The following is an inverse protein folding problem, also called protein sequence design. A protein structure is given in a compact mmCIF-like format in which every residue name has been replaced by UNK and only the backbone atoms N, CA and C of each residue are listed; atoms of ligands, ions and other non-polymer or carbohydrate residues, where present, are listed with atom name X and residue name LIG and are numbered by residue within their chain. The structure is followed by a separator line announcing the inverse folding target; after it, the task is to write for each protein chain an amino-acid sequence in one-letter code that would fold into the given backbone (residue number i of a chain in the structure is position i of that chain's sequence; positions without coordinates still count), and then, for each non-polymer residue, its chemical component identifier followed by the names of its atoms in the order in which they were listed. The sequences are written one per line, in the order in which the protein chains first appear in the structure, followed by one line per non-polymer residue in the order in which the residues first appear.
data_IF_996450204708
#
_entry.id   IF_996450204708
#
_cell.length_a   1.000
_cell.length_b   1.000
_cell.length_c   1.000
_cell.angle_alpha   90.00
_cell.angle_beta   90.00
_cell.angle_gamma   90.00
#
_symmetry.space_group_name_H-M   'P 1'
#
loop_
_entity.id
_entity.type
_entity.pdbx_description
1 polymer ?
#
# COMPACT_ATOMS: atom_id res chain seq x y z
N UNK A 1 -42.38 19.30 -2.01
CA UNK A 1 -41.74 20.05 -2.78
C UNK A 1 -40.22 20.35 -2.18
N UNK A 2 -39.21 19.65 -2.52
CA UNK A 2 -37.69 19.64 -1.49
C UNK A 2 -37.00 20.68 -2.08
N UNK A 3 -36.28 21.37 -1.42
CA UNK A 3 -34.78 22.16 -1.48
C UNK A 3 -34.80 23.06 -0.55
N UNK A 4 -34.17 23.04 0.27
CA UNK A 4 -32.96 23.87 0.92
C UNK A 4 -31.62 23.44 1.37
N UNK A 5 -31.24 22.67 0.68
CA UNK A 5 -30.37 22.11 1.49
C UNK A 5 -29.22 23.18 1.17
N UNK A 6 -28.73 23.16 2.22
CA UNK A 6 -27.22 23.85 3.02
C UNK A 6 -27.64 24.99 3.64
N UNK A 7 -26.45 25.34 4.59
CA UNK A 7 -25.65 25.95 5.11
C UNK A 7 -24.88 25.80 6.76
N UNK A 8 -23.72 26.17 6.98
CA UNK A 8 -23.82 25.89 8.65
C UNK A 8 -23.20 27.37 8.27
N UNK A 9 -24.04 28.06 8.49
CA UNK A 9 -24.02 30.02 8.42
C UNK A 9 -23.69 30.16 10.29
N UNK A 10 -23.44 31.32 10.18
CA UNK A 10 -22.76 31.69 11.76
C UNK A 10 -24.40 32.24 12.38
N UNK A 11 -24.29 32.36 13.47
CA UNK A 11 -25.46 31.80 14.26
C UNK A 11 -26.37 33.38 14.20
N UNK A 12 -27.22 33.55 13.16
CA UNK A 12 -28.56 35.06 12.86
C UNK A 12 -28.72 35.62 11.90
N UNK A 13 -28.54 34.12 11.12
CA UNK A 13 -29.67 34.25 9.93
C UNK A 13 -28.79 34.23 8.68
N UNK A 14 -29.06 32.98 7.77
CA UNK A 14 -29.10 32.57 6.56
C UNK A 14 -30.86 33.42 5.69
N UNK A 15 -30.43 34.69 5.22
CA UNK A 15 -31.68 34.75 3.79
C UNK A 15 -31.40 34.62 2.61
N UNK A 16 -32.15 34.30 1.96
CA UNK A 16 -32.63 33.63 0.37
C UNK A 16 -31.16 32.76 0.47
N UNK A 17 -30.83 31.98 1.09
CA UNK A 17 -29.80 31.00 0.48
C UNK A 17 -28.68 30.78 0.25
N UNK A 18 -27.73 32.25 0.91
CA UNK A 18 -26.38 32.53 0.38
C UNK A 18 -26.14 33.01 1.61
N UNK A 19 -24.88 32.72 2.13
CA UNK A 19 -24.45 33.91 3.05
C UNK A 19 -23.19 34.97 2.33
N UNK A 20 -23.29 36.30 2.96
CA UNK A 20 -22.29 37.12 2.82
C UNK A 20 -20.98 36.65 2.86
N UNK A 21 -20.50 37.32 0.99
CA UNK A 21 -18.88 36.82 1.19
C UNK A 21 -18.77 35.36 0.09
N UNK A 22 -19.78 35.16 -0.69
CA UNK A 22 -19.47 33.81 -1.44
C UNK A 22 -19.37 32.53 -0.81
N UNK A 23 -19.83 31.88 0.27
CA UNK A 23 -20.19 31.20 1.20
C UNK A 23 -21.47 30.42 0.86
N UNK A 24 -21.36 28.93 0.52
CA UNK A 24 -22.67 28.24 0.49
C UNK A 24 -23.06 27.81 1.92
N UNK A 25 -24.79 27.79 1.40
CA UNK A 25 -25.51 26.58 2.12
C UNK A 25 -25.06 25.29 2.11
N UNK A 26 -24.32 24.85 2.60
CA UNK A 26 -24.43 23.02 3.16
C UNK A 26 -24.74 22.55 4.69
N UNK A 27 -25.60 21.79 4.44
CA UNK A 27 -25.59 21.05 6.04
C UNK A 27 -24.35 20.22 6.47
N UNK A 28 -24.48 19.75 7.63
CA UNK A 28 -23.67 19.20 8.19
C UNK A 28 -22.77 17.80 7.44
N UNK A 29 -23.99 17.09 7.25
CA UNK A 29 -22.93 15.74 6.39
C UNK A 29 -22.57 16.19 4.58
N UNK A 30 -23.07 17.34 4.48
CA UNK A 30 -22.81 17.67 2.96
C UNK A 30 -21.36 18.55 3.45
N UNK A 31 -21.09 19.34 4.83
CA UNK A 31 -19.55 19.61 4.71
C UNK A 31 -18.69 18.52 5.21
N UNK A 32 -19.31 17.39 6.10
CA UNK A 32 -18.15 16.26 6.49
C UNK A 32 -17.86 15.32 4.76
N UNK A 33 -18.55 15.55 4.13
CA UNK A 33 -18.38 14.71 2.58
C UNK A 33 -17.31 15.73 1.77
N UNK A 34 -17.65 16.96 1.92
CA UNK A 34 -16.36 17.69 0.94
C UNK A 34 -15.46 17.77 1.63
N UNK A 35 -14.92 17.96 3.06
CA UNK A 35 -14.24 17.67 4.13
C UNK A 35 -13.02 16.76 3.78
N UNK A 36 -13.88 15.65 3.80
CA UNK A 36 -13.28 14.16 3.32
C UNK A 36 -12.75 13.85 1.95
N UNK A 37 -13.74 14.56 0.94
CA UNK A 37 -13.70 14.65 -0.21
C UNK A 37 -11.63 14.97 -0.10
N UNK A 38 -11.73 16.48 -0.45
CA UNK A 38 -10.49 16.86 -0.06
C UNK A 38 -9.26 16.38 0.59
N UNK A 39 -9.60 15.58 1.89
CA UNK A 39 -8.40 14.86 2.84
C UNK A 39 -8.29 13.94 1.67
N UNK A 40 -8.99 12.95 1.04
CA UNK A 40 -8.91 11.84 0.25
C UNK A 40 -8.00 12.02 -0.97
N UNK A 41 -8.63 13.33 -1.65
CA UNK A 41 -7.81 13.90 -2.88
C UNK A 41 -6.36 14.13 -2.54
N UNK A 42 -5.98 15.08 -1.37
CA UNK A 42 -4.86 15.40 -1.03
C UNK A 42 -3.59 14.06 -0.61
N UNK A 43 -4.35 13.25 0.29
CA UNK A 43 -3.89 11.83 0.13
C UNK A 43 -3.27 11.09 -0.26
N UNK A 44 -4.11 11.11 -1.64
CA UNK A 44 -4.19 9.90 -2.70
C UNK A 44 -3.43 10.50 -3.67
N UNK A 45 -2.83 12.33 -3.63
CA UNK A 45 -2.34 12.83 -4.88
C UNK A 45 -3.14 12.86 -5.72
N UNK A 46 -4.58 12.47 -5.83
CA UNK A 46 -5.73 12.79 -7.18
C UNK A 46 -5.27 14.29 -7.60
N UNK A 47 -5.82 15.27 -6.55
CA UNK A 47 -6.00 16.76 -6.84
C UNK A 47 -6.59 17.43 -7.83
N UNK A 48 -8.34 16.94 -8.28
CA UNK A 48 -9.02 17.53 -9.17
C UNK A 48 -8.90 18.36 -8.94
N UNK A 49 -8.99 19.54 -8.28
CA UNK A 49 -8.44 21.09 -8.09
C UNK A 49 -9.93 21.86 -7.92
N UNK A 50 -10.68 20.98 -7.82
CA UNK A 50 -12.07 21.44 -7.36
C UNK A 50 -12.85 22.11 -6.01
N UNK A 51 -11.72 21.44 -5.07
CA UNK A 51 -12.22 22.18 -3.40
C UNK A 51 -10.37 22.84 -3.50
N UNK A 52 -10.41 24.16 -3.21
CA UNK A 52 -8.75 24.85 -3.58
C UNK A 52 -9.13 25.73 -2.03
N UNK A 53 -7.36 26.23 -1.68
CA UNK A 53 -7.69 27.22 -0.65
C UNK A 53 -8.02 28.71 -1.29
N UNK A 54 -8.47 29.52 -0.98
CA UNK A 54 -8.89 30.54 -1.84
C UNK A 54 -8.33 31.35 -2.08
N UNK A 55 -8.44 32.08 -3.31
CA UNK A 55 -7.38 32.33 -4.22
C UNK A 55 -6.71 33.70 -3.33
N UNK A 56 -5.63 34.19 -3.10
CA UNK A 56 -4.81 35.85 -2.45
C UNK A 56 -4.96 35.03 -0.70
N UNK A 57 -5.62 34.09 -0.22
CA UNK A 57 -5.13 33.99 1.19
C UNK A 57 -3.98 33.07 1.29
N UNK A 58 -3.00 33.73 1.68
CA UNK A 58 -1.81 33.46 2.06
C UNK A 58 -2.00 32.20 3.73
N UNK A 59 -2.96 32.43 4.48
CA UNK A 59 -2.69 31.53 5.20
C UNK A 59 -3.60 30.10 4.73
N UNK A 60 -4.41 29.95 4.16
CA UNK A 60 -5.06 28.94 3.96
C UNK A 60 -4.41 28.15 2.64
N UNK A 61 -3.23 29.14 1.91
CA UNK A 61 -2.50 28.38 1.37
C UNK A 61 -0.99 27.18 1.87
N UNK A 62 -1.09 27.96 3.11
CA UNK A 62 0.72 27.40 3.92
C UNK A 62 -0.21 26.34 4.12
N UNK A 63 -1.06 26.23 5.44
CA UNK A 63 -1.84 24.97 5.74
C UNK A 63 -2.23 23.99 4.77
N UNK A 64 -2.94 24.57 3.30
CA UNK A 64 -2.69 23.40 2.01
C UNK A 64 -1.19 22.82 2.07
N UNK A 65 -0.23 23.47 2.16
CA UNK A 65 0.86 23.21 1.94
C UNK A 65 1.73 22.18 2.44
N UNK A 66 1.62 22.13 3.94
CA UNK A 66 1.73 21.78 5.28
C UNK A 66 0.77 20.52 5.04
N UNK A 67 -0.19 20.47 4.92
CA UNK A 67 -1.65 19.22 4.65
C UNK A 67 -0.53 18.44 3.45
N UNK A 68 -0.53 19.13 2.37
CA UNK A 68 0.09 17.94 1.13
C UNK A 68 1.11 17.44 1.65
N UNK A 69 2.76 18.30 1.99
CA UNK A 69 3.70 17.47 2.64
C UNK A 69 3.11 15.99 3.76
N UNK A 70 2.64 16.25 4.51
CA UNK A 70 1.98 15.15 6.14
C UNK A 70 1.71 13.92 5.03
N UNK A 71 0.59 14.34 3.71
CA UNK A 71 0.11 13.67 3.54
C UNK A 71 1.29 12.79 2.35
N UNK A 72 2.03 13.17 1.83
CA UNK A 72 3.09 12.86 1.09
C UNK A 72 3.38 11.63 1.50
N UNK A 73 3.92 12.08 2.79
CA UNK A 73 4.75 11.37 3.83
C UNK A 73 4.48 10.28 4.45
N UNK A 74 2.62 10.33 4.47
CA UNK A 74 1.84 9.01 4.86
C UNK A 74 1.61 7.83 3.60
N UNK A 75 1.65 8.82 2.49
CA UNK A 75 1.03 7.96 1.23
C UNK A 75 2.43 6.88 1.01
N UNK A 76 3.58 7.81 1.05
CA UNK A 76 4.79 6.98 0.50
C UNK A 76 5.01 5.78 1.81
N UNK A 77 4.57 6.39 3.09
CA UNK A 77 4.64 4.94 3.35
C UNK A 77 3.16 3.82 3.18
N UNK A 78 2.51 4.37 3.24
CA UNK A 78 1.34 3.24 2.51
C UNK A 78 1.99 2.13 1.40
N UNK A 79 2.66 2.91 0.33
CA UNK A 79 2.89 2.35 -0.30
C UNK A 79 3.83 1.38 -0.51
N UNK A 80 4.87 1.94 0.51
CA UNK A 80 6.30 0.65 1.13
C UNK A 80 5.68 -0.44 1.64
N UNK A 81 4.52 -0.03 2.74
CA UNK A 81 4.19 -1.49 3.49
C UNK A 81 3.11 -1.81 2.37
N UNK A 82 2.40 -1.80 1.57
CA UNK A 82 1.85 -2.38 0.45
C UNK A 82 3.11 -3.83 -0.14
N UNK A 83 4.17 -2.47 -0.94
CA UNK A 83 4.99 -3.28 -1.29
C UNK A 83 5.75 -4.58 -0.70
N UNK A 84 5.79 -4.01 0.47
CA UNK A 84 6.15 -5.18 1.45
C UNK A 84 5.44 -6.25 2.03
N UNK A 85 4.17 -5.77 1.74
CA UNK A 85 3.05 -7.04 1.93
C UNK A 85 3.24 -8.05 0.96
N UNK A 86 2.90 -7.44 -0.30
CA UNK A 86 3.21 -8.02 -1.58
C UNK A 86 3.97 -9.11 -1.60
N UNK A 87 5.72 -8.47 -1.07
CA UNK A 87 6.61 -9.32 -1.61
C UNK A 87 6.83 -10.18 -0.38
N UNK A 88 5.81 -10.12 0.86
CA UNK A 88 5.54 -11.68 1.80
C UNK A 88 4.44 -12.47 1.47
N UNK A 89 3.84 -12.38 0.37
CA UNK A 89 2.63 -12.97 -0.08
C UNK A 89 3.28 -14.25 -0.59
N UNK A 90 4.39 -14.42 -0.83
CA UNK A 90 4.99 -15.84 -1.39
C UNK A 90 6.35 -15.52 -1.06
N UNK A 91 6.91 -15.91 0.22
CA UNK A 91 8.32 -16.00 0.60
C UNK A 91 9.24 -17.42 0.17
N UNK A 92 8.09 -18.32 0.11
CA UNK A 92 9.22 -19.53 -0.60
C UNK A 92 9.46 -19.57 -1.90
N UNK A 93 8.44 -18.76 -2.54
CA UNK A 93 8.62 -19.04 -4.37
C UNK A 93 9.85 -17.47 -4.14
N UNK A 94 9.40 -16.35 -3.49
CA UNK A 94 10.70 -15.47 -3.49
C UNK A 94 12.12 -16.21 -2.94
N UNK A 95 12.11 -17.05 -2.25
CA UNK A 95 13.30 -17.74 -1.56
C UNK A 95 13.67 -18.40 -3.08
N UNK A 96 12.70 -19.40 -3.59
CA UNK A 96 13.19 -19.83 -5.09
C UNK A 96 13.89 -19.13 -6.09
N UNK A 97 12.93 -17.99 -6.04
CA UNK A 97 13.82 -17.23 -6.96
C UNK A 97 15.21 -16.55 -7.03
N UNK A 98 15.38 -16.36 -5.60
CA UNK A 98 16.20 -16.08 -5.37
C UNK A 98 17.57 -16.65 -5.58
N UNK A 99 17.29 -18.53 -5.31
CA UNK A 99 18.31 -19.09 -5.41
C UNK A 99 18.85 -19.52 -7.26
N UNK A 100 17.54 -19.52 -7.56
CA UNK A 100 17.64 -19.25 -9.06
C UNK A 100 18.09 -18.62 -10.01
N UNK A 101 18.31 -16.90 -9.26
CA UNK A 101 18.93 -16.20 -9.56
C UNK A 101 20.72 -16.49 -8.99
N UNK A 102 20.81 -16.59 -8.25
CA UNK A 102 22.02 -17.41 -7.87
C UNK A 102 22.59 -18.85 -8.81
N UNK A 103 22.26 -19.55 -9.22
CA UNK A 103 22.32 -20.36 -9.84
C UNK A 103 22.52 -19.87 -11.48
N UNK A 104 21.54 -19.02 -11.59
CA UNK A 104 22.02 -18.13 -13.00
C UNK A 104 23.56 -17.55 -13.20
N UNK A 105 23.77 -16.77 -11.74
CA UNK A 105 24.53 -16.14 -11.46
C UNK A 105 26.38 -17.39 -11.89
N UNK A 106 26.16 -18.01 -11.25
CA UNK A 106 27.50 -19.37 -11.49
C UNK A 106 27.31 -19.91 -12.74
N UNK A 107 26.24 -20.36 -13.32
CA UNK A 107 26.64 -21.10 -14.62
C UNK A 107 26.98 -19.49 -15.47
N UNK A 108 26.45 -18.41 -15.47
CA UNK A 108 27.47 -17.22 -16.24
C UNK A 108 29.00 -17.03 -15.84
N UNK A 109 28.94 -17.42 -14.54
CA UNK A 109 30.35 -16.82 -14.54
C UNK A 109 31.66 -18.35 -14.70
N UNK A 110 31.00 -19.29 -14.94
CA UNK A 110 31.80 -20.28 -14.95
C UNK A 110 31.68 -21.05 -16.83
N UNK A 111 30.90 -19.64 -17.50
CA UNK A 111 30.82 -20.06 -18.89
C UNK A 111 30.02 -21.46 -19.40
N UNK A 112 28.99 -21.73 -18.84
CA UNK A 112 28.52 -23.10 -19.28
C UNK A 112 27.65 -23.02 -20.38
N UNK A 113 27.75 -23.66 -21.34
CA UNK A 113 27.13 -23.97 -22.78
C UNK A 113 25.58 -24.07 -22.26
N UNK A 114 24.90 -23.59 -23.36
CA UNK A 114 23.49 -23.54 -23.26
C UNK A 114 22.47 -24.39 -22.81
N UNK A 115 23.14 -26.12 -23.26
CA UNK A 115 22.27 -27.33 -22.77
C UNK A 115 22.54 -27.27 -21.49
N UNK A 116 23.80 -27.45 -21.03
CA UNK A 116 23.61 -27.71 -18.95
C UNK A 116 23.04 -26.74 -18.72
N UNK A 117 22.46 -25.00 -18.88
CA UNK A 117 21.99 -24.15 -17.92
C UNK A 117 20.73 -24.40 -17.91
N UNK A 118 19.96 -25.40 -19.43
CA UNK A 118 18.64 -25.61 -19.50
C UNK A 118 18.40 -26.86 -18.23
N UNK A 119 19.27 -28.25 -18.32
CA UNK A 119 19.36 -28.94 -17.67
C UNK A 119 19.50 -28.78 -16.29
N UNK A 120 20.00 -27.89 -15.78
CA UNK A 120 20.73 -27.68 -14.01
C UNK A 120 19.57 -26.74 -13.96
N UNK A 121 18.52 -26.03 -14.56
CA UNK A 121 17.14 -24.80 -14.70
C UNK A 121 16.40 -26.07 -13.61
N UNK A 122 16.32 -27.10 -15.11
CA UNK A 122 15.03 -28.04 -15.15
C UNK A 122 15.08 -29.03 -13.62
N UNK A 123 16.64 -29.34 -13.35
CA UNK A 123 16.39 -30.01 -12.50
C UNK A 123 16.42 -28.85 -10.91
N UNK A 124 15.96 -28.01 -11.06
CA UNK A 124 16.33 -27.33 -9.73
C UNK A 124 14.85 -26.69 -9.53
N UNK A 125 14.02 -26.57 -10.99
CA UNK A 125 12.36 -26.99 -11.05
C UNK A 125 11.90 -27.89 -10.24
N UNK A 126 12.33 -29.32 -10.71
CA UNK A 126 11.50 -30.43 -10.40
C UNK A 126 12.10 -31.38 -9.00
N UNK A 127 13.12 -30.51 -8.23
CA UNK A 127 13.74 -30.80 -6.87
C UNK A 127 12.20 -29.48 -6.66
N UNK A 128 12.31 -28.33 -6.58
CA UNK A 128 11.77 -27.73 -5.82
C UNK A 128 10.07 -28.24 -4.91
N UNK A 129 9.46 -28.99 -5.78
CA UNK A 129 8.48 -29.60 -4.62
C UNK A 129 9.04 -30.43 -3.52
N UNK A 130 9.94 -31.67 -3.96
CA UNK A 130 10.50 -32.39 -2.64
C UNK A 130 11.80 -31.88 -1.49
N UNK A 131 11.64 -30.19 -1.77
CA UNK A 131 12.19 -29.36 -1.20
C UNK A 131 11.78 -29.07 0.31
N UNK A 132 10.25 -29.06 0.57
CA UNK A 132 9.21 -28.87 1.66
C UNK A 132 9.19 -30.00 2.50
N UNK A 133 9.41 -31.42 1.87
CA UNK A 133 9.43 -32.73 3.10
C UNK A 133 11.32 -32.23 3.62
N UNK A 134 12.25 -32.04 2.89
CA UNK A 134 13.79 -31.82 3.28
C UNK A 134 13.74 -30.73 4.34
N UNK A 135 13.03 -29.93 4.12
CA UNK A 135 12.76 -28.56 5.08
C UNK A 135 11.76 -29.23 6.93
N UNK A 136 10.41 -29.67 6.53
CA UNK A 136 9.98 -30.01 7.70
C UNK A 136 10.63 -30.96 8.05
N UNK A 137 12.01 -32.14 7.71
CA UNK A 137 12.74 -32.83 8.38
C UNK A 137 13.53 -32.03 9.21
N UNK A 138 14.02 -31.33 8.35
CA UNK A 138 14.93 -30.27 9.14
C UNK A 138 14.69 -29.19 10.50
N UNK A 139 13.45 -28.99 10.12
CA UNK A 139 12.77 -28.75 11.35
C UNK A 139 12.38 -29.90 12.57
N UNK A 140 12.67 -30.99 12.22
CA UNK A 140 12.02 -31.89 13.14
C UNK A 140 13.08 -32.12 13.98
N UNK A 141 14.30 -32.02 13.30
CA UNK A 141 15.81 -32.49 13.86
C UNK A 141 15.71 -31.50 14.74
N UNK A 142 15.47 -30.04 14.88
CA UNK A 142 15.90 -28.93 15.88
C UNK A 142 15.01 -29.38 16.97
N UNK A 143 13.89 -29.83 17.11
CA UNK A 143 12.92 -30.43 18.28
C UNK A 143 13.37 -31.19 18.74
N UNK A 144 13.45 -31.45 20.40
CA UNK A 144 14.01 -31.81 21.16
C UNK A 144 13.44 -33.74 21.23
N UNK A 145 14.49 -34.77 21.16
CA UNK A 145 13.52 -36.21 20.85
C UNK A 145 12.71 -36.49 21.95
N UNK A 146 12.40 -36.00 22.85
CA UNK A 146 10.81 -35.92 23.21
C UNK A 146 9.98 -35.32 22.57
N UNK A 147 9.74 -34.40 22.22
CA UNK A 147 8.67 -33.62 21.11
C UNK A 147 8.80 -34.25 19.90
N UNK A 148 10.04 -34.85 19.47
CA UNK A 148 9.62 -35.47 18.77
C UNK A 148 9.14 -36.96 18.38
N UNK A 149 8.97 -37.71 19.07
CA UNK A 149 8.35 -38.77 19.50
C UNK A 149 6.92 -38.65 19.38
N UNK A 150 6.01 -37.21 20.05
CA UNK A 150 5.02 -37.00 20.14
C UNK A 150 4.19 -36.53 18.56
N UNK A 151 4.84 -36.21 17.92
CA UNK A 151 4.28 -35.82 16.30
C UNK A 151 4.72 -36.85 15.75
N UNK A 152 5.25 -38.09 15.64
CA UNK A 152 5.53 -39.28 15.20
C UNK A 152 4.28 -40.16 14.69
N UNK A 153 3.41 -40.35 15.97
CA UNK A 153 2.70 -40.85 16.00
C UNK A 153 0.92 -40.59 15.63
#
# INVERSE_FOLDING_TARGET
EERAKGELCVPGTCVDGQCSDGYWCAGSFSLYSYSLYFAVMTITSVGYGDIVATPFNEYEQLISVILMLVSGMVWGYLIGVFAGLAANLSPAEAAFRGELSQLNRFMSRQNLPSFMRVQLREYFHETAHLRDHQQQTALLEKLSPAMRLEVAW
#
